data_IF_019249528443
#
_entry.id   IF_019249528443
#
_cell.length_a   1.000
_cell.length_b   1.000
_cell.length_c   1.000
_cell.angle_alpha   90.00
_cell.angle_beta   90.00
_cell.angle_gamma   90.00
#
_symmetry.space_group_name_H-M   'P 1'
#
loop_
_entity.id
_entity.type
_entity.pdbx_description
1 polymer ?
#
# COMPACT_ATOMS: atom_id res chain seq x y z
N UNK A 1 20.07 43.12 55.28
CA UNK A 1 21.18 42.30 54.83
C UNK A 1 19.88 41.10 54.08
N UNK A 2 20.16 40.91 53.20
CA UNK A 2 19.56 39.57 52.14
C UNK A 2 20.32 38.69 52.37
N UNK A 3 19.45 37.61 52.67
CA UNK A 3 20.05 35.87 52.64
C UNK A 3 19.92 35.36 51.39
N UNK A 4 20.80 35.01 50.84
CA UNK A 4 20.54 34.59 49.49
C UNK A 4 20.56 32.74 49.92
N UNK A 5 19.53 32.06 49.94
CA UNK A 5 19.16 30.66 49.67
C UNK A 5 19.43 29.99 48.37
N UNK A 6 20.57 29.63 48.26
CA UNK A 6 21.30 28.85 47.15
C UNK A 6 20.41 27.25 47.30
N UNK A 7 19.70 27.20 45.96
CA UNK A 7 18.98 25.44 46.19
C UNK A 7 19.68 24.95 44.95
N UNK A 8 20.55 24.13 45.74
CA UNK A 8 21.27 23.04 44.78
C UNK A 8 20.06 21.98 44.44
N UNK A 9 19.93 22.45 43.27
CA UNK A 9 19.07 21.40 42.61
C UNK A 9 19.97 20.48 42.13
N UNK A 10 20.12 19.27 42.64
CA UNK A 10 20.91 18.05 42.29
C UNK A 10 20.09 17.69 41.54
N UNK A 11 20.28 17.67 40.04
CA UNK A 11 19.86 16.74 38.92
C UNK A 11 20.26 15.40 38.67
N UNK A 12 19.44 14.23 39.21
CA UNK A 12 19.81 13.13 39.48
C UNK A 12 19.53 13.03 38.06
N UNK A 13 20.34 12.73 37.24
CA UNK A 13 20.58 12.31 35.98
C UNK A 13 20.32 10.59 35.77
N UNK A 14 19.03 10.12 36.48
CA UNK A 14 18.57 9.23 35.74
C UNK A 14 19.10 8.19 34.84
N UNK A 15 20.42 8.19 33.93
CA UNK A 15 20.85 7.97 32.65
C UNK A 15 20.10 6.21 32.57
N UNK A 16 18.46 6.22 32.16
CA UNK A 16 17.68 4.96 31.98
C UNK A 16 18.63 4.93 30.46
N UNK A 17 19.56 3.91 31.02
CA UNK A 17 20.38 3.05 29.51
C UNK A 17 19.37 2.17 29.27
N UNK A 18 18.69 2.50 27.89
CA UNK A 18 18.23 1.81 27.18
C UNK A 18 18.55 0.96 26.88
N UNK A 19 18.18 -0.71 27.35
CA UNK A 19 18.67 -1.79 27.22
C UNK A 19 18.72 -2.03 25.82
N UNK A 20 19.85 -2.68 25.30
CA UNK A 20 20.02 -3.02 23.69
C UNK A 20 18.84 -3.91 23.80
N UNK A 21 17.45 -3.83 22.53
CA UNK A 21 16.77 -4.21 22.02
C UNK A 21 17.17 -5.52 21.38
N UNK A 22 18.15 -6.07 21.19
CA UNK A 22 18.96 -6.66 20.40
C UNK A 22 19.96 -7.20 20.88
N UNK A 23 20.57 -7.84 22.44
CA UNK A 23 21.35 -8.05 23.02
C UNK A 23 22.75 -9.37 22.04
N UNK A 24 22.03 -10.11 21.13
CA UNK A 24 22.63 -11.42 20.82
C UNK A 24 23.55 -11.20 19.83
N UNK A 25 24.70 -11.88 19.59
CA UNK A 25 25.42 -11.79 18.80
C UNK A 25 25.38 -13.40 18.12
N UNK A 26 26.19 -13.74 17.11
CA UNK A 26 26.40 -14.76 16.40
C UNK A 26 27.38 -15.49 17.59
N UNK A 27 28.42 -14.47 17.96
CA UNK A 27 28.93 -15.95 18.76
C UNK A 27 28.46 -16.50 20.10
N UNK A 28 27.15 -16.07 20.56
CA UNK A 28 26.59 -16.65 21.48
C UNK A 28 25.34 -18.03 21.07
N UNK A 29 25.41 -18.84 19.62
CA UNK A 29 24.78 -19.58 19.22
C UNK A 29 26.14 -20.48 19.27
N UNK A 30 25.56 -21.93 19.01
CA UNK A 30 26.37 -22.67 19.04
C UNK A 30 27.69 -23.24 17.23
N UNK A 31 28.71 -23.28 17.74
CA UNK A 31 29.73 -23.22 16.75
C UNK A 31 29.39 -23.58 15.02
N UNK A 32 28.72 -25.18 15.24
CA UNK A 32 28.03 -25.17 13.61
C UNK A 32 27.16 -24.16 13.17
N UNK A 33 26.03 -23.42 13.66
CA UNK A 33 25.27 -22.69 13.34
C UNK A 33 26.05 -21.48 12.98
N UNK A 34 26.77 -21.25 13.87
CA UNK A 34 27.87 -19.73 13.88
C UNK A 34 28.15 -19.39 12.11
N UNK A 35 28.75 -20.44 11.72
CA UNK A 35 29.18 -20.70 10.39
C UNK A 35 28.40 -20.29 9.09
N UNK A 36 27.05 -20.57 9.84
CA UNK A 36 25.48 -20.63 8.22
C UNK A 36 24.88 -18.95 8.72
N UNK A 37 25.27 -18.62 9.90
CA UNK A 37 24.86 -17.22 10.40
C UNK A 37 25.91 -16.30 10.02
N UNK A 38 27.10 -16.53 9.83
CA UNK A 38 27.70 -14.99 9.40
C UNK A 38 27.59 -15.02 7.52
N UNK A 39 27.43 -16.35 6.77
CA UNK A 39 27.13 -15.75 5.84
C UNK A 39 26.26 -15.22 5.36
N UNK A 40 25.22 -15.25 6.50
CA UNK A 40 23.84 -14.82 5.94
C UNK A 40 23.83 -13.44 6.54
N UNK A 41 24.79 -13.32 7.51
CA UNK A 41 24.16 -11.91 7.77
C UNK A 41 25.53 -10.89 6.96
N UNK A 42 26.73 -11.92 6.61
CA UNK A 42 27.50 -11.07 5.45
C UNK A 42 27.27 -10.50 4.11
N UNK A 43 25.75 -10.93 3.71
CA UNK A 43 25.24 -10.43 2.75
C UNK A 43 24.53 -8.93 2.65
N UNK A 44 24.04 -8.88 3.61
CA UNK A 44 23.63 -7.72 4.35
C UNK A 44 22.03 -7.29 3.48
N UNK A 45 21.67 -8.42 2.73
CA UNK A 45 20.52 -8.30 2.04
C UNK A 45 19.30 -9.16 2.00
N UNK A 46 18.48 -9.21 1.64
CA UNK A 46 17.02 -10.30 1.51
C UNK A 46 16.57 -10.22 0.03
N UNK A 47 16.37 -11.56 -0.64
CA UNK A 47 16.32 -12.54 -0.17
C UNK A 47 18.37 -12.63 -0.28
N UNK A 48 18.77 -13.48 0.84
CA UNK A 48 19.94 -14.05 0.31
C UNK A 48 20.38 -15.11 -0.42
N UNK A 49 21.46 -15.10 -1.02
CA UNK A 49 21.93 -16.18 -2.00
C UNK A 49 21.95 -17.35 -1.69
N UNK A 50 22.96 -17.31 -0.51
CA UNK A 50 23.23 -18.84 0.21
C UNK A 50 22.07 -19.26 0.67
N UNK A 51 21.68 -20.57 -0.56
CA UNK A 51 20.36 -21.50 -0.52
C UNK A 51 20.84 -22.46 0.65
N UNK A 52 21.98 -22.94 0.59
CA UNK A 52 22.55 -23.61 1.68
C UNK A 52 22.95 -23.09 3.21
N UNK A 53 22.77 -22.20 3.68
CA UNK A 53 22.46 -21.22 4.84
C UNK A 53 21.49 -21.43 5.34
N UNK A 54 20.69 -20.67 4.42
CA UNK A 54 18.97 -21.14 4.40
C UNK A 54 18.14 -21.76 5.03
N UNK A 55 18.58 -23.07 3.98
CA UNK A 55 18.38 -24.56 4.42
C UNK A 55 19.02 -24.86 5.60
N UNK A 56 19.99 -24.95 6.02
CA UNK A 56 20.68 -25.07 6.89
C UNK A 56 19.40 -24.67 8.37
N UNK A 57 19.83 -23.28 8.44
CA UNK A 57 18.84 -22.40 9.43
C UNK A 57 17.74 -23.16 9.36
N UNK A 58 16.74 -23.08 8.58
CA UNK A 58 15.67 -23.68 8.32
C UNK A 58 15.42 -25.40 9.00
N UNK A 59 15.81 -26.38 8.47
CA UNK A 59 15.69 -27.37 9.30
C UNK A 59 16.74 -27.85 10.20
N UNK A 60 17.93 -27.33 10.79
CA UNK A 60 18.67 -27.77 12.34
C UNK A 60 18.33 -26.63 13.41
N UNK A 61 17.61 -25.37 12.98
CA UNK A 61 17.50 -24.77 14.04
C UNK A 61 16.45 -24.86 15.07
N UNK A 62 16.78 -24.80 16.36
CA UNK A 62 15.59 -25.52 17.84
C UNK A 62 14.73 -23.77 17.24
N UNK A 63 13.28 -24.05 17.76
CA UNK A 63 12.66 -23.08 18.18
C UNK A 63 13.10 -21.98 18.95
N UNK A 64 14.01 -22.33 20.30
CA UNK A 64 14.22 -21.56 21.40
C UNK A 64 15.68 -20.93 20.66
N UNK A 65 16.44 -21.09 19.26
CA UNK A 65 17.61 -20.89 18.58
C UNK A 65 16.95 -19.24 18.13
N UNK A 66 16.11 -20.04 17.20
CA UNK A 66 15.11 -18.61 16.48
C UNK A 66 14.61 -17.74 16.89
N UNK A 67 14.03 -18.36 18.55
CA UNK A 67 13.70 -17.13 19.57
C UNK A 67 14.53 -16.26 19.57
N UNK A 68 15.81 -16.62 20.18
CA UNK A 68 16.96 -15.89 20.11
C UNK A 68 17.44 -14.99 19.29
N UNK A 69 17.42 -15.73 17.90
CA UNK A 69 17.51 -15.09 16.93
C UNK A 69 16.91 -13.59 16.49
N UNK A 70 15.78 -13.94 16.87
CA UNK A 70 15.21 -12.53 16.81
C UNK A 70 15.48 -11.41 17.62
N UNK A 71 16.06 -11.60 18.44
CA UNK A 71 17.15 -10.71 19.04
C UNK A 71 18.65 -10.35 18.93
N UNK A 72 18.80 -10.87 17.69
CA UNK A 72 19.97 -10.38 17.11
C UNK A 72 20.62 -9.31 16.80
N UNK A 73 21.81 -8.76 16.90
CA UNK A 73 21.73 -7.66 16.54
C UNK A 73 21.86 -7.15 14.59
N UNK A 74 22.28 -8.38 14.02
CA UNK A 74 21.74 -8.41 12.70
C UNK A 74 20.39 -8.41 12.24
N UNK A 75 20.03 -7.57 11.16
CA UNK A 75 18.35 -7.49 11.48
C UNK A 75 18.43 -8.70 10.21
N UNK A 76 18.79 -9.24 9.29
CA UNK A 76 18.95 -10.27 7.81
C UNK A 76 18.63 -11.32 9.21
N UNK A 77 19.36 -11.69 10.03
CA UNK A 77 19.28 -12.58 10.68
C UNK A 77 17.86 -12.67 11.40
N UNK A 78 17.37 -11.77 12.27
CA UNK A 78 15.92 -11.63 12.54
C UNK A 78 14.99 -11.98 11.47
N UNK A 79 14.74 -11.27 10.50
CA UNK A 79 13.73 -11.62 9.30
C UNK A 79 14.20 -12.94 8.89
N UNK A 80 15.19 -13.35 8.73
CA UNK A 80 15.60 -15.10 7.94
C UNK A 80 14.76 -15.83 9.56
N UNK A 81 15.24 -15.64 10.92
CA UNK A 81 14.31 -16.52 11.82
C UNK A 81 13.20 -16.51 11.82
N UNK A 82 12.58 -15.24 11.48
CA UNK A 82 10.88 -15.05 11.63
C UNK A 82 10.17 -15.98 10.57
N UNK A 83 10.81 -15.69 9.26
CA UNK A 83 10.16 -16.80 8.28
C UNK A 83 10.70 -17.71 8.22
N UNK A 84 11.33 -18.25 9.12
CA UNK A 84 11.52 -19.84 9.38
C UNK A 84 10.58 -20.07 10.51
N UNK A 85 10.15 -19.70 11.68
CA UNK A 85 9.24 -19.77 12.53
C UNK A 85 7.73 -19.87 11.39
N UNK A 86 7.41 -19.09 10.56
CA UNK A 86 6.01 -19.20 10.22
C UNK A 86 6.19 -20.33 9.20
N UNK A 87 7.22 -20.77 8.06
CA UNK A 87 7.47 -21.73 7.59
C UNK A 87 7.42 -23.01 8.36
N UNK A 88 7.82 -23.32 9.44
CA UNK A 88 7.80 -24.11 10.33
C UNK A 88 6.11 -24.36 11.38
N UNK A 89 5.14 -23.80 10.80
CA UNK A 89 4.08 -23.45 11.29
C UNK A 89 3.63 -23.75 12.48
N UNK A 90 5.04 -22.69 13.22
CA UNK A 90 4.33 -22.46 15.08
C UNK A 90 3.62 -22.00 14.95
N UNK A 91 3.11 -22.28 15.82
CA UNK A 91 1.54 -21.51 16.44
C UNK A 91 1.94 -20.23 17.05
N UNK A 92 2.47 -19.86 17.40
CA UNK A 92 3.15 -18.84 18.23
C UNK A 92 3.46 -17.30 17.25
N UNK A 93 3.62 -18.13 15.91
CA UNK A 93 4.04 -17.17 14.66
C UNK A 93 3.45 -15.70 14.84
N UNK A 94 2.10 -15.29 15.32
CA UNK A 94 1.25 -14.16 15.22
C UNK A 94 1.67 -13.46 16.67
N UNK A 95 1.92 -14.15 17.71
CA UNK A 95 2.21 -13.39 18.73
C UNK A 95 4.08 -12.79 18.59
N UNK A 96 4.07 -13.37 17.85
CA UNK A 96 5.87 -13.44 18.06
C UNK A 96 6.00 -12.04 16.86
N UNK A 97 5.16 -11.81 15.87
CA UNK A 97 5.12 -10.82 14.99
C UNK A 97 4.67 -9.70 15.91
N UNK A 98 3.69 -9.36 16.49
CA UNK A 98 3.04 -8.69 17.21
C UNK A 98 3.84 -7.78 18.46
N UNK A 99 4.92 -8.79 19.08
CA UNK A 99 6.08 -8.42 19.84
C UNK A 99 7.18 -7.25 19.15
N UNK A 100 7.28 -7.56 18.02
CA UNK A 100 8.43 -7.40 17.02
C UNK A 100 8.34 -5.95 15.79
N UNK A 101 6.82 -5.56 16.26
CA UNK A 101 6.40 -4.38 15.62
C UNK A 101 7.32 -3.16 15.45
N UNK A 102 7.77 -2.66 16.49
CA UNK A 102 8.99 -1.72 17.30
C UNK A 102 9.95 -2.23 16.25
N UNK A 103 10.42 -3.04 15.39
CA UNK A 103 11.56 -2.67 14.96
C UNK A 103 12.05 -2.54 13.46
N UNK A 104 12.43 -1.11 13.32
CA UNK A 104 12.42 0.01 12.92
C UNK A 104 13.91 -0.36 11.93
N UNK A 105 14.61 -1.16 12.09
CA UNK A 105 16.11 -1.39 11.60
C UNK A 105 15.84 -1.35 10.18
N UNK A 106 16.53 -1.09 9.17
CA UNK A 106 16.24 -1.27 7.62
C UNK A 106 17.36 -2.52 7.43
N UNK A 107 16.17 -3.27 6.40
CA UNK A 107 17.23 -4.26 5.65
C UNK A 107 16.61 -3.91 3.96
N UNK A 108 17.87 -4.16 3.38
CA UNK A 108 17.76 -4.08 1.76
C UNK A 108 17.02 -5.28 1.19
N UNK A 109 16.02 -5.07 0.57
CA UNK A 109 15.08 -6.21 -0.29
C UNK A 109 15.33 -5.91 -1.37
N UNK A 110 15.67 -7.29 -2.68
CA UNK A 110 16.38 -7.07 -3.56
C UNK A 110 15.07 -7.74 -4.19
N UNK A 111 14.47 -7.31 -5.41
CA UNK A 111 13.54 -8.11 -6.69
C UNK A 111 13.98 -8.32 -7.53
N UNK A 112 15.11 -8.19 -7.94
CA UNK A 112 15.49 -8.53 -9.47
C UNK A 112 16.92 -8.16 -8.89
N UNK A 113 18.07 -8.55 -10.32
CA UNK A 113 19.45 -8.28 -10.29
C UNK A 113 19.81 -6.72 -9.73
N UNK A 114 18.23 -5.53 -10.90
CA UNK A 114 18.97 -4.46 -10.19
C UNK A 114 18.01 -3.35 -9.69
N UNK A 115 16.92 -4.23 -9.29
CA UNK A 115 15.94 -3.52 -8.42
C UNK A 115 16.05 -3.90 -6.46
N UNK A 116 15.98 -2.78 -5.89
CA UNK A 116 15.96 -2.98 -4.47
C UNK A 116 15.47 -1.59 -4.01
N UNK A 117 14.77 -2.13 -2.74
CA UNK A 117 14.40 -1.13 -1.83
C UNK A 117 15.25 -1.29 -0.29
N UNK A 118 14.89 -0.72 0.86
CA UNK A 118 15.52 -0.83 2.03
C UNK A 118 13.98 -0.79 2.99
N UNK A 119 13.44 -1.78 3.70
CA UNK A 119 12.26 -1.79 4.35
C UNK A 119 12.76 -1.98 5.94
N UNK A 120 11.67 -1.68 6.84
CA UNK A 120 12.35 -1.71 7.66
C UNK A 120 11.80 -2.75 8.03
N UNK A 121 12.91 -4.01 8.91
CA UNK A 121 12.23 -5.67 9.74
C UNK A 121 11.09 -5.68 10.15
N UNK A 122 10.02 -5.12 10.78
CA UNK A 122 8.54 -4.87 11.10
C UNK A 122 8.07 -4.98 10.02
N UNK A 123 8.04 -4.11 8.73
CA UNK A 123 7.52 -4.46 7.60
C UNK A 123 7.61 -5.67 6.65
N UNK A 124 8.94 -6.45 6.85
CA UNK A 124 9.05 -7.67 5.98
C UNK A 124 8.77 -9.12 6.89
N UNK A 125 8.39 -8.64 8.36
CA UNK A 125 7.40 -9.99 9.01
C UNK A 125 6.30 -9.97 9.08
N UNK A 126 5.59 -8.44 9.03
CA UNK A 126 4.14 -8.43 8.31
C UNK A 126 4.03 -9.22 6.89
N UNK A 127 4.44 -8.55 6.28
CA UNK A 127 4.31 -9.15 4.67
C UNK A 127 4.93 -10.43 4.57
N UNK A 128 5.80 -11.54 5.63
CA UNK A 128 5.88 -12.73 5.45
C UNK A 128 5.03 -13.52 6.32
N UNK A 129 3.91 -13.23 7.03
CA UNK A 129 2.70 -13.40 8.15
C UNK A 129 1.45 -13.44 7.01
N UNK A 130 1.34 -12.19 6.09
CA UNK A 130 0.54 -12.04 5.02
C UNK A 130 0.68 -13.21 4.13
N UNK A 131 1.90 -13.57 3.30
CA UNK A 131 1.92 -14.03 2.00
C UNK A 131 1.93 -15.25 2.37
N UNK A 132 1.96 -15.96 3.73
CA UNK A 132 2.05 -17.39 4.39
C UNK A 132 0.22 -18.19 3.66
N UNK A 133 -0.61 -16.62 3.61
CA UNK A 133 -2.16 -16.60 4.26
C UNK A 133 -2.28 -17.55 5.12
N UNK A 134 -1.69 -17.51 6.71
CA UNK A 134 -2.06 -18.42 7.20
C UNK A 134 -2.92 -17.05 8.62
N UNK A 135 -3.33 -15.80 8.31
CA UNK A 135 -4.10 -15.00 9.23
C UNK A 135 -4.95 -15.54 9.21
N UNK A 136 -6.06 -15.54 10.44
CA UNK A 136 -6.86 -15.36 10.22
C UNK A 136 -7.87 -13.94 10.21
N UNK A 137 -9.26 -13.98 10.12
CA UNK A 137 -9.90 -12.58 10.02
C UNK A 137 -9.34 -11.87 11.24
N UNK A 138 -9.32 -13.00 12.55
CA UNK A 138 -9.36 -11.58 13.80
C UNK A 138 -8.37 -11.47 13.80
N UNK A 139 -6.91 -12.24 13.62
CA UNK A 139 -5.83 -11.57 13.61
C UNK A 139 -5.59 -10.87 12.37
N UNK A 140 -5.75 -10.63 11.13
CA UNK A 140 -5.61 -9.52 10.22
C UNK A 140 -6.62 -7.94 10.92
N UNK A 141 -7.59 -7.87 12.02
CA UNK A 141 -8.19 -6.82 12.59
C UNK A 141 -7.53 -6.90 13.47
N UNK A 142 -6.79 -7.27 13.89
CA UNK A 142 -5.43 -7.50 15.35
C UNK A 142 -4.10 -6.22 14.79
N UNK A 143 -3.97 -6.89 13.83
CA UNK A 143 -2.55 -6.41 12.98
C UNK A 143 -3.03 -4.58 12.22
N UNK A 144 -4.19 -5.09 11.73
CA UNK A 144 -4.24 -3.60 11.11
C UNK A 144 -4.49 -2.59 12.65
N UNK A 145 -5.32 -2.87 13.27
CA UNK A 145 -5.35 -2.04 14.75
C UNK A 145 -3.66 -1.61 15.24
N UNK A 146 -2.85 -2.86 15.52
CA UNK A 146 -2.09 -2.36 15.91
C UNK A 146 -0.98 -1.73 14.95
N UNK A 147 -1.07 -1.72 13.53
CA UNK A 147 0.15 -1.00 12.59
C UNK A 147 -0.74 0.42 12.79
N UNK A 148 -2.44 0.79 12.50
CA UNK A 148 -2.46 1.92 12.23
C UNK A 148 -2.21 2.51 13.36
N UNK A 149 -3.12 2.22 14.33
CA UNK A 149 -2.65 3.08 15.51
C UNK A 149 -2.22 3.44 16.70
N UNK A 150 -0.74 2.79 16.46
CA UNK A 150 0.30 2.16 17.36
C UNK A 150 1.52 2.35 16.65
N UNK A 151 1.83 2.09 15.09
CA UNK A 151 2.66 1.88 14.14
C UNK A 151 2.66 2.43 13.15
N UNK A 152 1.59 4.09 12.73
CA UNK A 152 1.64 4.20 11.55
C UNK A 152 2.60 4.67 10.99
N UNK A 153 3.80 4.57 11.43
CA UNK A 153 4.98 4.88 10.50
C UNK A 153 5.35 3.57 9.18
N UNK A 154 5.23 2.79 9.16
CA UNK A 154 5.32 1.61 9.22
C UNK A 154 5.39 1.58 7.80
N UNK A 155 5.79 1.31 6.33
CA UNK A 155 5.11 1.33 5.43
C UNK A 155 4.01 0.52 4.56
N UNK A 156 3.63 -0.46 5.14
CA UNK A 156 3.07 -1.89 5.45
C UNK A 156 1.57 -0.84 5.97
N UNK A 157 1.53 0.13 6.63
CA UNK A 157 -0.21 0.45 7.01
C UNK A 157 -0.30 1.44 5.99
N UNK A 158 0.44 2.18 4.40
CA UNK A 158 0.03 2.39 3.88
C UNK A 158 -0.89 1.55 2.47
N UNK A 159 -0.70 0.04 2.51
CA UNK A 159 -1.20 -0.58 1.58
C UNK A 159 -2.28 -0.92 2.68
N UNK A 160 -2.07 -1.31 3.81
CA UNK A 160 -3.50 -1.75 4.43
C UNK A 160 -4.44 -0.43 4.28
N UNK A 161 -4.48 1.21 4.30
CA UNK A 161 -5.55 1.95 3.68
C UNK A 161 -6.10 1.64 2.93
N UNK A 162 -5.29 0.83 1.41
CA UNK A 162 -6.08 0.85 -0.22
C UNK A 162 -7.43 0.24 0.55
N UNK A 163 -6.90 -0.89 1.42
CA UNK A 163 -8.40 -2.33 1.83
C UNK A 163 -9.20 -2.37 3.01
N UNK A 164 -8.86 -1.65 3.36
CA UNK A 164 -9.71 -1.36 4.75
C UNK A 164 -11.14 -0.65 4.60
N UNK A 165 -12.15 -1.21 5.22
CA UNK A 165 -13.00 -0.44 5.24
C UNK A 165 -13.20 1.18 6.49
N UNK A 166 -14.38 1.86 6.25
CA UNK A 166 -13.73 3.38 7.03
C UNK A 166 -14.33 2.62 8.29
N UNK A 167 -13.45 3.36 9.24
CA UNK A 167 -14.30 3.10 10.89
C UNK A 167 -13.69 4.40 11.54
N UNK A 168 -14.34 4.77 12.34
CA UNK A 168 -14.14 5.85 13.04
C UNK A 168 -12.69 6.23 13.76
N UNK A 169 -12.34 4.52 14.45
CA UNK A 169 -11.24 4.71 14.93
C UNK A 169 -9.90 5.21 14.49
N UNK A 170 -9.90 5.14 12.95
CA UNK A 170 -8.87 4.87 11.85
C UNK A 170 -8.78 6.58 11.63
N UNK A 171 -9.95 6.68 11.79
CA UNK A 171 -10.58 8.55 10.61
C UNK A 171 -9.22 9.62 11.14
N UNK A 172 -8.93 9.68 12.24
CA UNK A 172 -8.05 10.72 12.89
C UNK A 172 -6.84 10.54 12.27
N UNK A 173 -5.84 8.86 12.66
CA UNK A 173 -4.41 9.01 12.07
C UNK A 173 -4.84 8.91 9.91
N UNK A 174 -5.48 8.76 9.33
CA UNK A 174 -6.12 8.51 8.12
C UNK A 174 -5.64 9.82 7.63
N UNK A 175 -6.37 10.80 8.44
CA UNK A 175 -6.47 12.23 7.99
C UNK A 175 -5.04 13.02 8.50
N UNK A 176 -4.28 12.22 9.50
CA UNK A 176 -2.73 13.01 9.91
C UNK A 176 -1.87 12.74 8.39
N UNK A 177 -2.15 11.23 8.23
CA UNK A 177 -1.44 10.77 6.89
C UNK A 177 -1.74 11.52 6.25
N UNK A 178 -2.67 11.57 5.26
CA UNK A 178 -3.14 12.68 4.57
C UNK A 178 -2.43 14.06 4.47
N UNK A 179 -2.22 14.64 5.43
CA UNK A 179 -1.42 15.78 5.37
C UNK A 179 0.20 15.92 4.96
N UNK A 180 0.69 14.53 5.03
CA UNK A 180 2.03 14.20 5.16
C UNK A 180 2.62 14.38 3.89
N UNK A 181 2.90 15.33 2.77
CA UNK A 181 3.98 14.81 1.38
C UNK A 181 4.89 14.01 1.68
N UNK A 182 4.36 13.30 0.86
CA UNK A 182 5.73 12.47 0.43
C UNK A 182 6.01 12.04 -1.46
N UNK A 183 7.30 11.22 -1.43
CA UNK A 183 7.41 11.42 -2.93
C UNK A 183 7.26 10.40 -3.48
N UNK A 184 6.24 9.56 -3.04
CA UNK A 184 5.71 8.27 -3.38
C UNK A 184 4.25 8.38 -3.24
N UNK A 185 3.55 8.26 -4.19
CA UNK A 185 2.08 8.43 -4.80
C UNK A 185 1.06 7.77 -3.87
N UNK A 186 1.66 6.54 -3.59
CA UNK A 186 0.63 5.81 -2.65
C UNK A 186 0.97 6.32 -1.63
N UNK A 187 1.79 6.71 -0.80
CA UNK A 187 1.82 7.47 0.65
C UNK A 187 0.54 8.37 1.26
N UNK A 188 0.76 9.75 0.24
CA UNK A 188 -0.18 10.31 0.82
C UNK A 188 -1.62 10.42 0.22
N UNK A 189 -1.75 10.31 -1.47
CA UNK A 189 -2.69 9.62 -2.14
C UNK A 189 -3.61 8.61 -1.47
N UNK A 190 -2.60 7.50 -1.06
CA UNK A 190 -3.53 6.40 -0.29
C UNK A 190 -4.08 6.83 0.54
N UNK A 191 -3.72 7.32 1.49
CA UNK A 191 -4.13 8.09 2.54
C UNK A 191 -5.74 9.01 2.40
N UNK A 192 -5.30 10.07 0.99
CA UNK A 192 -6.79 10.65 0.63
C UNK A 192 -7.75 9.81 -0.02
N UNK A 193 -7.36 8.68 -0.64
CA UNK A 193 -8.14 7.89 -1.01
C UNK A 193 -8.99 6.38 0.05
N UNK A 194 -8.15 6.38 1.41
CA UNK A 194 -8.50 6.07 2.44
C UNK A 194 -9.87 7.04 3.05
N UNK A 195 -9.49 8.38 3.19
CA UNK A 195 -10.16 9.41 3.81
C UNK A 195 -11.52 9.57 2.99
N UNK A 196 -11.09 10.04 1.97
CA UNK A 196 -12.33 9.52 0.87
C UNK A 196 -13.66 8.56 1.12
N UNK A 197 -13.37 7.44 1.50
CA UNK A 197 -14.53 6.67 1.80
C UNK A 197 -15.09 7.03 3.01
N UNK A 198 -15.03 7.66 3.90
CA UNK A 198 -15.39 8.07 4.72
C UNK A 198 -16.61 9.18 4.71
N UNK A 199 -16.89 9.62 3.29
CA UNK A 199 -17.56 10.78 2.55
C UNK A 199 -17.25 12.03 3.37
N UNK A 200 -16.40 12.66 4.07
CA UNK A 200 -17.42 13.67 5.13
C UNK A 200 -16.93 15.17 4.36
N UNK A 201 -17.71 16.03 4.31
CA UNK A 201 -18.12 17.49 3.80
C UNK A 201 -17.08 18.09 4.30
N UNK A 202 -16.59 17.71 5.61
CA UNK A 202 -15.36 18.48 6.69
C UNK A 202 -13.82 18.34 5.65
N UNK A 203 -13.96 17.28 4.48
CA UNK A 203 -12.53 16.82 4.70
C UNK A 203 -12.55 17.50 2.83
N UNK A 204 -13.33 18.23 2.33
CA UNK A 204 -13.94 18.11 1.08
C UNK A 204 -12.09 19.33 0.41
N UNK A 205 -12.31 20.02 1.12
CA UNK A 205 -11.20 21.55 1.05
C UNK A 205 -10.11 20.87 1.46
N UNK A 206 -9.58 20.37 2.04
CA UNK A 206 -8.24 19.30 2.40
C UNK A 206 -8.15 17.91 1.28
N UNK A 207 -8.95 17.28 0.50
CA UNK A 207 -8.78 16.74 -0.48
C UNK A 207 -8.41 17.09 -1.71
N UNK A 208 -9.37 18.42 -2.31
CA UNK A 208 -9.63 19.20 -3.08
C UNK A 208 -7.65 20.18 -2.97
N UNK A 209 -7.16 20.45 -2.58
CA UNK A 209 -6.03 21.36 -2.09
C UNK A 209 -4.57 20.02 -2.22
N UNK A 210 -5.02 18.99 -2.09
CA UNK A 210 -3.72 17.82 -2.04
C UNK A 210 -4.16 17.85 -3.53
N UNK A 211 -4.96 17.00 -3.95
CA UNK A 211 -5.18 16.99 -5.44
C UNK A 211 -4.45 18.11 -6.74
N UNK A 212 -5.08 19.35 -6.50
CA UNK A 212 -4.08 20.11 -7.44
C UNK A 212 -3.07 20.38 -7.21
N UNK A 213 -2.33 19.90 -5.89
CA UNK A 213 -0.69 19.99 -6.00
C UNK A 213 0.12 18.38 -6.13
N UNK A 214 -0.87 17.71 -6.90
CA UNK A 214 -0.21 16.34 -6.62
C UNK A 214 0.47 16.29 -8.10
N UNK A 215 1.55 15.23 -8.44
CA UNK A 215 2.04 14.95 -9.40
C UNK A 215 0.97 14.33 -10.66
N UNK A 216 1.27 14.30 -11.60
CA UNK A 216 0.77 13.76 -13.17
C UNK A 216 0.54 12.39 -12.74
N UNK A 217 1.89 11.89 -12.42
CA UNK A 217 1.93 10.38 -12.15
C UNK A 217 1.10 9.36 -11.33
N UNK A 218 0.86 10.64 -10.19
CA UNK A 218 -0.17 10.25 -9.48
C UNK A 218 -1.99 10.48 -9.54
N UNK A 219 -2.46 10.48 -10.85
CA UNK A 219 -3.78 11.08 -10.92
C UNK A 219 -4.81 9.60 -10.38
N UNK A 220 -3.97 8.53 -10.88
CA UNK A 220 -4.87 7.34 -10.13
C UNK A 220 -5.61 7.74 -8.81
N UNK A 221 -4.97 7.34 -7.87
CA UNK A 221 -5.08 7.88 -6.39
C UNK A 221 -6.22 9.13 -6.43
N UNK A 222 -6.63 9.90 -7.13
CA UNK A 222 -7.02 11.44 -6.73
C UNK A 222 -8.43 10.90 -7.52
N UNK A 223 -8.43 9.91 -9.13
CA UNK A 223 -9.69 9.51 -9.38
C UNK A 223 -10.63 8.68 -8.41
N UNK A 224 -9.58 7.64 -8.06
CA UNK A 224 -10.35 6.83 -7.04
C UNK A 224 -10.71 6.95 -6.16
N UNK A 225 -10.03 8.38 -5.53
CA UNK A 225 -10.65 8.92 -4.14
C UNK A 225 -11.57 10.09 -4.86
N UNK A 226 -12.04 10.56 -5.59
CA UNK A 226 -13.38 10.98 -6.24
C UNK A 226 -14.50 10.20 -6.61
N UNK A 227 -14.25 8.85 -7.05
CA UNK A 227 -15.35 7.56 -7.53
C UNK A 227 -15.86 7.45 -5.92
N UNK A 228 -14.77 7.48 -5.14
CA UNK A 228 -15.31 6.98 -3.67
C UNK A 228 -16.58 8.44 -3.48
N UNK A 229 -16.21 9.57 -3.02
CA UNK A 229 -16.54 10.49 -2.80
C UNK A 229 -16.75 12.00 -3.72
N UNK A 230 -17.55 11.34 -4.84
CA UNK A 230 -18.04 12.30 -5.87
C UNK A 230 -18.86 13.85 -5.40
N UNK A 231 -17.95 14.67 -4.42
CA UNK A 231 -17.81 15.86 -4.09
C UNK A 231 -17.82 16.94 -5.42
N UNK A 232 -19.20 17.45 -5.40
CA UNK A 232 -18.90 18.59 -6.87
C UNK A 232 -17.72 19.48 -7.09
N UNK A 233 -17.18 19.58 -5.94
CA UNK A 233 -16.20 20.77 -5.81
C UNK A 233 -14.77 20.06 -6.58
N UNK A 234 -15.01 18.86 -6.91
CA UNK A 234 -13.85 17.78 -7.27
C UNK A 234 -13.87 17.90 -8.69
N UNK A 235 -15.28 18.44 -9.58
CA UNK A 235 -15.64 17.80 -10.84
C UNK A 235 -14.58 18.69 -11.74
N UNK A 236 -14.09 20.18 -11.49
CA UNK A 236 -13.36 20.50 -12.20
C UNK A 236 -11.69 20.35 -12.24
N UNK A 237 -11.71 19.18 -11.51
CA UNK A 237 -10.12 18.68 -11.46
C UNK A 237 -10.22 17.60 -12.92
N UNK A 238 -11.20 17.08 -12.81
CA UNK A 238 -11.42 16.03 -13.96
C UNK A 238 -11.89 16.87 -15.00
N UNK A 239 -12.15 18.26 -14.57
CA UNK A 239 -12.84 18.97 -16.48
C UNK A 239 -11.00 19.31 -16.89
N UNK A 240 -10.78 20.10 -16.13
CA UNK A 240 -8.98 19.79 -16.12
C UNK A 240 -8.45 18.44 -17.19
N UNK A 241 -7.75 17.56 -16.11
CA UNK A 241 -7.48 16.59 -16.81
C UNK A 241 -7.79 16.45 -17.92
N UNK A 242 -8.91 15.93 -18.15
CA UNK A 242 -9.69 16.54 -19.63
C UNK A 242 -9.12 16.75 -20.88
N UNK A 243 -9.58 18.05 -20.69
CA UNK A 243 -8.88 18.92 -21.99
C UNK A 243 -7.38 18.84 -21.77
N UNK A 244 -6.80 18.87 -20.46
CA UNK A 244 -5.46 18.54 -20.39
C UNK A 244 -4.88 17.23 -21.45
N UNK A 245 -5.24 16.44 -20.68
CA UNK A 245 -4.49 14.93 -21.10
C UNK A 245 -5.91 14.04 -22.02
N UNK A 246 -6.45 14.12 -22.24
CA UNK A 246 -7.74 13.38 -23.24
C UNK A 246 -7.74 14.24 -24.55
N UNK A 247 -8.53 15.59 -24.40
CA UNK A 247 -8.60 16.27 -25.55
C UNK A 247 -7.34 16.32 -27.01
N UNK A 248 -7.53 15.85 -27.67
CA UNK A 248 -6.84 15.78 -28.75
C UNK A 248 -5.10 14.87 -28.84
N UNK A 249 -5.57 14.16 -27.87
CA UNK A 249 -4.35 13.60 -26.99
C UNK A 249 -4.38 12.05 -27.35
N UNK A 250 -5.55 11.29 -27.14
CA UNK A 250 -6.47 9.91 -27.49
C UNK A 250 -5.41 9.60 -28.99
N UNK A 251 -4.74 8.85 -29.06
CA UNK A 251 -3.94 8.40 -30.31
C UNK A 251 -3.43 6.65 -30.33
N UNK A 252 -3.94 6.06 -31.42
CA UNK A 252 -3.78 4.85 -31.32
C UNK A 252 -2.09 4.08 -30.92
N UNK A 253 -1.57 5.17 -30.69
CA UNK A 253 0.05 4.62 -30.62
C UNK A 253 0.46 4.91 -29.21
N UNK A 254 -0.42 5.55 -28.38
CA UNK A 254 -0.21 6.06 -26.61
C UNK A 254 -0.55 4.63 -26.23
N UNK A 255 0.31 4.65 -25.32
CA UNK A 255 -0.30 3.82 -24.02
C UNK A 255 -1.19 4.11 -23.39
N UNK A 256 -2.47 3.44 -23.23
CA UNK A 256 -3.48 3.67 -22.91
C UNK A 256 -3.28 3.27 -21.41
N UNK A 257 -3.24 4.05 -20.29
CA UNK A 257 -2.83 3.53 -18.42
C UNK A 257 -4.03 3.41 -17.96
N UNK A 258 -3.94 2.56 -16.99
CA UNK A 258 -5.32 2.11 -16.12
C UNK A 258 -6.01 3.42 -15.60
N UNK A 259 -4.83 4.67 -15.74
CA UNK A 259 -5.43 6.17 -15.89
C UNK A 259 -7.11 6.70 -16.35
N UNK A 260 -6.91 6.14 -17.83
CA UNK A 260 -8.10 6.48 -18.20
C UNK A 260 -9.23 5.98 -17.38
N UNK A 261 -9.33 4.18 -17.19
CA UNK A 261 -10.56 3.34 -16.73
C UNK A 261 -10.99 4.23 -15.14
N UNK A 262 -9.91 4.60 -14.44
CA UNK A 262 -10.19 5.53 -13.10
C UNK A 262 -10.70 7.08 -12.69
N UNK A 263 -10.35 7.29 -14.56
CA UNK A 263 -11.05 8.75 -14.94
C UNK A 263 -12.57 8.40 -15.31
N UNK A 264 -12.78 7.57 -15.97
CA UNK A 264 -14.14 7.31 -16.48
C UNK A 264 -14.72 7.06 -15.57
N UNK A 265 -14.33 6.44 -14.70
CA UNK A 265 -15.23 5.74 -13.25
C UNK A 265 -15.54 7.03 -12.38
N UNK A 266 -14.65 7.52 -12.10
CA UNK A 266 -14.54 9.44 -11.44
C UNK A 266 -15.61 10.08 -12.23
N UNK A 267 -15.52 10.31 -13.67
CA UNK A 267 -16.77 11.00 -14.66
C UNK A 267 -18.00 10.58 -14.30
N UNK A 268 -18.17 8.87 -13.89
CA UNK A 268 -19.41 8.78 -14.04
C UNK A 268 -20.02 8.29 -12.97
N UNK A 269 -19.56 8.43 -11.96
CA UNK A 269 -19.89 8.92 -9.97
C UNK A 269 -20.83 10.20 -10.62
N UNK A 270 -20.64 11.29 -11.05
CA UNK A 270 -21.33 12.55 -11.19
C UNK A 270 -23.02 12.69 -12.08
N UNK A 271 -22.55 11.36 -12.77
CA UNK A 271 -24.16 11.55 -13.31
C UNK A 271 -25.12 12.57 -13.90
N UNK A 272 -24.28 13.82 -14.90
CA UNK A 272 -24.32 14.39 -15.17
C UNK A 272 -24.07 14.91 -16.71
N UNK A 273 -24.61 15.79 -17.24
CA UNK A 273 -24.93 15.84 -19.14
C UNK A 273 -23.02 16.16 -19.28
N UNK A 274 -22.18 16.89 -18.84
CA UNK A 274 -20.64 17.40 -19.04
C UNK A 274 -19.95 15.97 -18.92
N UNK A 275 -20.08 15.06 -17.85
CA UNK A 275 -20.05 14.01 -17.76
C UNK A 275 -19.73 12.90 -19.01
N UNK A 276 -21.14 13.33 -19.05
CA UNK A 276 -21.73 12.12 -20.44
C UNK A 276 -20.45 11.88 -21.78
N UNK A 277 -20.73 13.78 -22.23
CA UNK A 277 -20.14 14.36 -23.04
C UNK A 277 -18.84 13.90 -23.05
N UNK A 278 -18.01 13.97 -22.11
CA UNK A 278 -16.76 13.25 -21.72
C UNK A 278 -16.90 11.96 -22.14
N UNK A 279 -17.57 10.92 -21.60
CA UNK A 279 -17.30 9.61 -22.19
C UNK A 279 -17.49 9.14 -22.85
N UNK A 280 -18.69 10.00 -24.13
CA UNK A 280 -19.03 9.86 -25.65
C UNK A 280 -17.72 10.56 -26.12
N UNK A 281 -16.73 11.47 -25.68
CA UNK A 281 -15.78 11.58 -26.63
C UNK A 281 -15.05 10.42 -26.25
N UNK A 282 -14.67 9.98 -25.27
CA UNK A 282 -13.63 9.02 -24.91
C UNK A 282 -14.13 7.50 -26.02
N UNK A 283 -15.21 7.35 -25.78
CA UNK A 283 -15.65 5.80 -26.67
C UNK A 283 -15.84 6.44 -28.27
N UNK A 284 -15.93 7.36 -28.55
CA UNK A 284 -16.02 7.85 -30.21
C UNK A 284 -14.35 7.85 -30.56
N UNK A 285 -13.42 8.37 -29.51
CA UNK A 285 -12.06 8.40 -29.97
C UNK A 285 -11.26 7.00 -29.74
N UNK A 286 -11.63 5.43 -29.93
CA UNK A 286 -11.21 4.17 -29.42
C UNK A 286 -9.37 4.44 -29.56
N UNK A 287 -8.89 3.87 -28.94
CA UNK A 287 -7.21 3.81 -28.97
C UNK A 287 -7.14 2.53 -28.81
N UNK A 288 -6.06 1.57 -29.04
CA UNK A 288 -5.52 0.28 -28.78
C UNK A 288 -4.44 0.67 -28.11
N UNK A 289 -4.24 -0.23 -27.29
CA UNK A 289 -2.66 -0.78 -26.68
C UNK A 289 -2.15 -1.51 -27.27
N UNK A 290 -0.82 -1.77 -28.20
CA UNK A 290 -0.78 -2.44 -28.72
C UNK A 290 -1.12 -3.28 -29.99
N UNK A 291 -1.82 -2.39 -30.66
CA UNK A 291 -2.25 -3.06 -32.42
C UNK A 291 -1.22 -4.21 -32.87
N UNK A 292 -1.74 -5.18 -33.63
CA UNK A 292 -3.12 -5.68 -33.54
C UNK A 292 -3.86 -6.35 -32.86
N UNK A 293 -2.72 -6.71 -31.23
CA UNK A 293 -3.15 -7.78 -30.30
C UNK A 293 -4.45 -7.59 -29.80
N UNK A 294 -4.34 -6.18 -29.35
CA UNK A 294 -5.60 -6.12 -28.33
C UNK A 294 -6.52 -4.96 -28.45
N UNK A 295 -7.60 -5.53 -28.07
CA UNK A 295 -9.31 -4.88 -28.70
C UNK A 295 -9.29 -3.51 -27.74
N UNK A 296 -10.02 -2.20 -28.39
CA UNK A 296 -9.98 -1.01 -27.81
C UNK A 296 -10.57 -0.82 -26.53
N UNK A 297 -9.68 0.33 -25.62
CA UNK A 297 -9.36 -0.36 -24.09
C UNK A 297 -10.89 0.53 -24.00
N UNK A 298 -11.01 2.18 -24.75
CA UNK A 298 -11.96 3.52 -24.38
C UNK A 298 -12.97 2.89 -24.50
N UNK A 299 -13.48 2.19 -25.00
CA UNK A 299 -15.00 1.46 -25.33
C UNK A 299 -15.26 0.91 -24.10
N UNK A 300 -14.41 -0.20 -23.69
CA UNK A 300 -14.46 -1.11 -22.36
C UNK A 300 -14.73 -0.20 -21.13
N UNK A 301 -13.54 0.53 -20.97
CA UNK A 301 -13.58 1.00 -19.85
C UNK A 301 -14.52 2.14 -19.63
N UNK A 302 -15.30 2.91 -20.56
CA UNK A 302 -16.42 3.95 -20.48
C UNK A 302 -17.82 2.81 -20.31
N UNK A 303 -17.98 1.76 -20.79
CA UNK A 303 -18.47 0.78 -20.60
C UNK A 303 -18.69 0.25 -19.22
N UNK A 304 -17.51 -0.41 -18.34
CA UNK A 304 -16.93 -0.59 -17.18
C UNK A 304 -17.78 0.46 -16.65
N UNK A 305 -17.27 1.94 -16.45
CA UNK A 305 -17.69 3.04 -15.73
C UNK A 305 -18.98 2.94 -15.53
N UNK A 306 -19.91 2.96 -16.93
CA UNK A 306 -21.15 3.22 -17.14
C UNK A 306 -22.29 1.99 -15.84
N UNK A 307 -21.64 1.12 -16.54
CA UNK A 307 -22.61 -0.27 -15.76
C UNK A 307 -22.08 -0.10 -13.81
N UNK A 308 -20.90 0.13 -14.05
CA UNK A 308 -20.63 0.10 -12.22
C UNK A 308 -21.58 1.47 -11.37
N UNK A 309 -21.74 2.64 -12.53
CA UNK A 309 -22.50 3.95 -12.15
C UNK A 309 -23.71 3.59 -12.29
N UNK A 310 -24.87 2.71 -12.70
CA UNK A 310 -25.91 2.98 -13.38
C UNK A 310 -26.85 4.23 -13.24
N UNK A 311 -26.97 4.44 -14.72
CA UNK A 311 -28.19 5.92 -14.36
C UNK A 311 -28.58 6.11 -16.18
N UNK A 312 -29.72 6.93 -15.58
CA UNK A 312 -30.79 6.96 -16.96
C UNK A 312 -29.57 7.88 -18.12
N UNK A 313 -29.07 8.82 -17.26
CA UNK A 313 -28.17 9.62 -18.26
C UNK A 313 -27.40 8.85 -19.48
N UNK A 314 -27.19 7.79 -18.92
CA UNK A 314 -26.21 6.51 -19.50
C UNK A 314 -26.96 5.98 -20.31
N UNK A 315 -28.25 5.51 -20.37
CA UNK A 315 -28.83 4.68 -21.12
C UNK A 315 -28.67 4.67 -22.83
N UNK A 316 -28.54 5.47 -23.33
CA UNK A 316 -27.93 5.48 -24.59
C UNK A 316 -26.79 5.30 -25.06
N UNK A 317 -25.85 5.37 -24.50
CA UNK A 317 -24.14 5.04 -24.67
C UNK A 317 -23.84 3.74 -24.00
N UNK A 318 -24.90 3.37 -23.31
CA UNK A 318 -25.25 1.85 -22.76
C UNK A 318 -25.70 1.12 -23.60
N UNK A 319 -26.74 1.24 -24.62
CA UNK A 319 -27.09 0.38 -25.63
C UNK A 319 -26.39 0.26 -26.97
N UNK A 320 -25.77 1.74 -27.21
CA UNK A 320 -24.95 1.61 -28.36
C UNK A 320 -23.42 1.17 -27.80
N UNK A 321 -22.88 0.81 -27.14
CA UNK A 321 -21.84 0.13 -26.50
C UNK A 321 -21.90 -1.54 -26.33
N UNK A 322 -22.90 -1.98 -25.61
CA UNK A 322 -22.70 -3.46 -25.41
C UNK A 322 -23.04 -4.49 -26.48
N UNK A 323 -23.87 -4.15 -27.44
CA UNK A 323 -23.94 -5.15 -28.70
C UNK A 323 -22.77 -5.16 -29.48
N UNK A 324 -21.55 -4.32 -29.18
CA UNK A 324 -20.35 -3.82 -30.21
C UNK A 324 -19.07 -5.17 -29.08
N UNK A 325 -19.36 -5.24 -27.79
CA UNK A 325 -18.55 -6.34 -26.87
C UNK A 325 -18.70 -7.26 -27.20
N UNK A 326 -17.94 -8.64 -27.07
CA UNK A 326 -17.73 -9.78 -27.29
C UNK A 326 -18.01 -10.60 -25.88
N UNK A 327 -18.05 -11.97 -25.81
CA UNK A 327 -18.35 -12.77 -24.52
C UNK A 327 -17.28 -12.38 -23.46
N UNK A 328 -15.73 -12.57 -23.90
CA UNK A 328 -14.48 -12.35 -22.89
C UNK A 328 -14.57 -11.07 -22.70
N UNK A 329 -14.87 -9.88 -23.33
CA UNK A 329 -14.89 -8.39 -23.02
C UNK A 329 -15.92 -8.26 -21.81
N UNK A 330 -17.24 -8.83 -22.35
CA UNK A 330 -18.35 -8.85 -21.65
C UNK A 330 -17.82 -9.32 -20.27
N UNK A 331 -17.08 -10.45 -19.84
CA UNK A 331 -16.68 -11.23 -18.33
C UNK A 331 -16.10 -10.29 -18.08
N UNK A 332 -14.94 -9.95 -18.50
CA UNK A 332 -13.77 -8.96 -18.21
C UNK A 332 -14.45 -7.85 -17.08
N UNK A 333 -15.26 -7.43 -17.88
CA UNK A 333 -16.18 -5.89 -17.00
C UNK A 333 -16.69 -6.28 -15.84
N UNK A 334 -17.12 -8.00 -15.75
CA UNK A 334 -17.74 -7.80 -13.89
C UNK A 334 -16.47 -8.27 -13.25
N UNK A 335 -15.56 -8.32 -13.74
CA UNK A 335 -14.21 -9.14 -12.87
C UNK A 335 -13.41 -7.73 -12.21
N UNK A 336 -12.91 -7.63 -11.25
CA UNK A 336 -12.37 -6.18 -10.27
C UNK A 336 -10.81 -6.55 -10.66
N UNK A 337 -10.56 -5.24 -10.71
CA UNK A 337 -9.29 -4.80 -11.22
C UNK A 337 -8.62 -5.86 -10.71
N UNK A 338 -6.84 -6.05 -10.63
CA UNK A 338 -5.76 -6.65 -10.11
C UNK A 338 -5.70 -5.62 -8.82
N UNK A 339 -5.78 -4.24 -9.09
CA UNK A 339 -5.29 -3.42 -7.87
C UNK A 339 -6.54 -2.95 -6.65
N UNK A 340 -8.17 -4.04 -7.26
CA UNK A 340 -9.09 -3.61 -6.28
C UNK A 340 -9.33 -5.04 -5.37
N UNK A 341 -8.41 -6.35 -5.79
CA UNK A 341 -8.47 -7.19 -5.02
C UNK A 341 -7.99 -6.69 -3.92
N UNK A 342 -8.79 -7.34 -2.67
CA UNK A 342 -8.55 -6.75 -0.93
C UNK A 342 -7.81 -7.94 -0.65
N UNK A 343 -6.60 -7.61 0.58
CA UNK A 343 -5.69 -8.55 0.75
C UNK A 343 -5.80 -8.01 2.16
N UNK A 344 -6.32 -7.35 2.65
CA UNK A 344 -6.32 -6.79 4.30
C UNK A 344 -8.03 -6.78 4.94
#
# INVERSE_FOLDING_TARGET
>A
MKKIVYIFIISILFGCGRENPYPNSISDFRPELQVYLKKLGSEKKLPSSDTIARNYIKENCTKEELLKLLKCEDPVLRVIAYRTIVNKNDKDYFKILLEHLNDTTKVTWWYYEDAYDDFMVSDLLIRKAEDSRKLTQTEKSILVDSVLLKHPYLEVSNWMLQDIEPNEKYYSVIKQKSKVKTDRCGTQLGACYALSKFKKNADVKLLKSIFLKSDKDCVVWIFKSIENFPAIEFFPILRNYYQKNIINKLSPNENVTDDLLYFCRAVATFKNNEGLKMLEYIEKNNTYINKPYWPPYNKRYVFKAINKFKSPIYSKLFDKIRPTLNKEEMKSIFEPEYNERKTW
#
